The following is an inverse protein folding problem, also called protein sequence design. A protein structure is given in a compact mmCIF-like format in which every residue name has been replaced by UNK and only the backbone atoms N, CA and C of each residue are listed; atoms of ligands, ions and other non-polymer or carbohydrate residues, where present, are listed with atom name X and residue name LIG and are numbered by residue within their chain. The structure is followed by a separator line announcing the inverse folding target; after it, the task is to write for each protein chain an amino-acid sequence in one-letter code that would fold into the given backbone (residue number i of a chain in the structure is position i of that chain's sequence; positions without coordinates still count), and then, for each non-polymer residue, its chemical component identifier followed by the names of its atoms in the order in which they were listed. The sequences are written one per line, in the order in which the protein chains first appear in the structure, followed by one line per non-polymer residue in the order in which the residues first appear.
data_IF_724437185868
#
_entry.id   IF_724437185868
#
_cell.length_a   1.000
_cell.length_b   1.000
_cell.length_c   1.000
_cell.angle_alpha   90.00
_cell.angle_beta   90.00
_cell.angle_gamma   90.00
#
_symmetry.space_group_name_H-M   'P 1'
#
loop_
_entity.id
_entity.type
_entity.pdbx_description
1 polymer ?
#
# COMPACT_ATOMS: atom_id res chain seq x y z
N UNK A 1 27.44 -17.78 -27.23
CA UNK A 1 26.77 -17.81 -25.79
C UNK A 1 26.09 -16.20 -25.34
N UNK A 2 24.92 -16.38 -25.96
CA UNK A 2 24.33 -14.94 -25.92
C UNK A 2 24.50 -14.30 -24.41
N UNK A 3 25.11 -13.59 -23.71
CA UNK A 3 25.93 -13.26 -22.76
C UNK A 3 23.91 -12.69 -22.01
N UNK A 4 23.57 -13.03 -21.18
CA UNK A 4 22.89 -12.44 -20.05
C UNK A 4 23.29 -11.06 -19.27
N UNK A 5 22.30 -10.19 -19.67
CA UNK A 5 22.64 -8.40 -19.13
C UNK A 5 21.71 -7.92 -18.03
N UNK A 6 21.34 -7.18 -17.37
CA UNK A 6 20.41 -6.40 -16.62
C UNK A 6 19.74 -5.53 -17.55
N UNK A 7 19.02 -4.85 -17.77
CA UNK A 7 18.36 -4.07 -18.28
C UNK A 7 17.87 -2.86 -17.37
N UNK A 8 17.15 -3.72 -16.59
CA UNK A 8 16.33 -2.72 -15.16
C UNK A 8 16.21 -3.18 -14.15
N UNK A 9 16.54 -2.57 -13.30
CA UNK A 9 15.94 -2.96 -11.51
C UNK A 9 15.11 -1.93 -11.22
N UNK A 10 14.15 -3.11 -10.86
CA UNK A 10 12.77 -2.29 -9.87
C UNK A 10 12.55 -2.74 -8.57
N UNK A 11 12.51 -1.78 -7.66
CA UNK A 11 12.60 -2.26 -5.87
C UNK A 11 13.80 -3.33 -5.78
N UNK A 12 13.40 -5.22 -5.70
CA UNK A 12 14.14 -5.98 -5.75
C UNK A 12 13.76 -6.94 -6.99
N UNK A 13 13.39 -6.56 -7.82
CA UNK A 13 13.35 -7.27 -9.15
C UNK A 13 14.16 -6.41 -10.16
N UNK A 14 15.13 -7.62 -10.55
CA UNK A 14 15.68 -7.31 -12.20
C UNK A 14 15.18 -7.99 -13.01
N UNK A 15 14.91 -7.01 -13.84
CA UNK A 15 14.35 -7.88 -15.53
C UNK A 15 15.54 -7.65 -16.58
N UNK A 16 16.66 -8.86 -17.04
CA UNK A 16 17.58 -9.22 -17.31
C UNK A 16 16.74 -9.74 -19.23
N UNK A 17 17.99 -9.79 -19.79
CA UNK A 17 17.41 -9.66 -21.58
C UNK A 17 16.34 -11.42 -21.26
N UNK A 18 16.61 -12.26 -20.34
CA UNK A 18 16.52 -13.55 -20.28
C UNK A 18 15.12 -14.23 -19.25
N UNK A 19 15.19 -13.31 -18.27
CA UNK A 19 14.70 -13.59 -17.25
C UNK A 19 14.14 -12.02 -16.10
N UNK A 20 13.49 -12.38 -14.85
CA UNK A 20 13.23 -11.84 -14.16
C UNK A 20 13.31 -12.29 -12.86
N UNK A 21 14.26 -11.54 -12.06
CA UNK A 21 15.12 -12.10 -11.07
C UNK A 21 14.66 -11.37 -9.65
N UNK A 22 14.29 -11.96 -8.85
CA UNK A 22 13.59 -11.45 -7.59
C UNK A 22 14.86 -11.79 -6.45
N UNK A 23 15.19 -10.64 -5.91
CA UNK A 23 16.59 -11.07 -4.45
C UNK A 23 15.04 -11.00 -3.65
N UNK A 24 15.59 -12.04 -1.97
CA UNK A 24 14.62 -11.94 -1.06
C UNK A 24 15.38 -12.56 0.06
N UNK A 25 16.24 -10.88 0.35
CA UNK A 25 16.92 -11.40 1.50
C UNK A 25 15.85 -11.84 2.98
N UNK A 26 16.59 -12.81 3.88
CA UNK A 26 15.60 -13.13 5.18
C UNK A 26 16.71 -12.85 6.13
N UNK A 27 16.37 -12.14 6.97
CA UNK A 27 17.55 -11.70 8.25
C UNK A 27 16.89 -13.50 9.34
N UNK A 28 17.79 -14.16 9.53
CA UNK A 28 17.47 -15.51 9.90
C UNK A 28 18.52 -14.99 11.38
N UNK A 29 17.85 -15.29 12.38
CA UNK A 29 17.92 -14.79 13.97
C UNK A 29 18.24 -16.44 14.52
N UNK A 30 19.55 -16.81 14.08
CA UNK A 30 19.67 -18.56 15.08
C UNK A 30 20.23 -17.72 16.76
N UNK A 31 19.55 -17.97 17.78
CA UNK A 31 20.57 -18.29 18.94
C UNK A 31 21.58 -17.08 19.72
N UNK A 32 22.40 -17.01 18.51
CA UNK A 32 23.66 -16.31 19.47
C UNK A 32 24.66 -15.33 17.67
N UNK A 33 23.95 -15.63 16.33
CA UNK A 33 24.65 -15.40 15.19
C UNK A 33 23.07 -15.49 14.75
N UNK A 34 23.24 -13.38 14.19
CA UNK A 34 22.95 -13.02 12.63
C UNK A 34 22.84 -13.65 11.61
N UNK A 35 22.19 -14.41 10.58
CA UNK A 35 22.88 -14.91 9.54
C UNK A 35 22.03 -13.97 8.47
N UNK A 36 22.18 -13.19 7.36
CA UNK A 36 21.58 -13.18 6.16
C UNK A 36 21.27 -13.83 5.28
N UNK A 37 20.18 -14.86 5.01
CA UNK A 37 19.91 -15.62 3.64
C UNK A 37 19.12 -14.74 2.59
N UNK A 38 19.95 -15.20 1.48
CA UNK A 38 19.72 -14.88 0.18
C UNK A 38 19.40 -15.42 -1.02
N UNK A 39 17.72 -15.74 -0.86
CA UNK A 39 17.12 -16.41 -1.95
C UNK A 39 16.81 -15.26 -3.44
N UNK A 40 17.22 -16.03 -4.52
CA UNK A 40 16.63 -16.01 -5.57
C UNK A 40 15.20 -16.72 -6.17
N UNK A 41 14.92 -15.85 -6.34
CA UNK A 41 13.26 -16.54 -7.78
C UNK A 41 13.62 -15.77 -8.80
N UNK A 42 13.48 -17.00 -9.98
CA UNK A 42 13.67 -16.43 -10.87
C UNK A 42 12.83 -17.38 -12.45
N UNK A 43 11.99 -15.89 -12.76
CA UNK A 43 10.84 -16.54 -13.92
C UNK A 43 11.58 -16.29 -15.84
N UNK A 44 11.99 -17.28 -16.32
CA UNK A 44 12.31 -16.96 -17.61
C UNK A 44 10.91 -16.59 -17.88
N UNK A 45 11.33 -15.06 -19.26
CA UNK A 45 10.78 -14.39 -19.82
C UNK A 45 9.61 -15.20 -20.91
N UNK A 46 10.38 -16.13 -21.58
CA UNK A 46 9.42 -16.84 -21.76
C UNK A 46 8.26 -18.09 -21.11
N UNK A 47 8.11 -17.57 -20.06
CA UNK A 47 7.20 -18.46 -18.75
C UNK A 47 6.51 -17.19 -18.41
N UNK A 48 6.60 -15.78 -18.73
CA UNK A 48 6.01 -14.92 -18.17
C UNK A 48 4.42 -15.16 -18.89
N UNK A 49 3.78 -14.62 -18.22
CA UNK A 49 2.25 -14.17 -18.51
C UNK A 49 1.28 -12.97 -18.15
N UNK A 50 1.42 -12.51 -17.38
CA UNK A 50 1.09 -10.82 -16.70
C UNK A 50 2.05 -10.86 -15.95
N UNK A 51 1.64 -9.57 -15.78
CA UNK A 51 1.93 -8.52 -14.68
C UNK A 51 0.94 -7.31 -14.53
N UNK A 52 0.64 -7.03 -12.89
CA UNK A 52 -0.82 -6.21 -12.80
C UNK A 52 0.05 -5.49 -11.42
N UNK A 53 -0.21 -4.28 -11.36
CA UNK A 53 0.17 -3.53 -9.81
C UNK A 53 -1.72 -3.89 -9.06
N UNK A 54 -1.24 -4.21 -7.94
CA UNK A 54 -2.54 -4.26 -6.37
C UNK A 54 -1.96 -3.36 -5.93
N UNK A 55 -3.35 -2.92 -5.55
CA UNK A 55 -3.11 -2.24 -4.61
C UNK A 55 -3.96 -2.22 -3.39
N UNK A 56 -3.57 -2.58 -1.85
CA UNK A 56 -4.24 -3.07 -1.07
C UNK A 56 -4.65 -1.90 0.22
N UNK A 57 -5.39 -1.80 0.77
CA UNK A 57 -6.34 -0.99 1.94
C UNK A 57 -6.71 -1.88 3.13
N UNK A 58 -6.62 -1.33 3.83
CA UNK A 58 -7.06 -1.44 5.41
C UNK A 58 -8.20 -1.07 5.28
N UNK A 59 -9.35 -1.67 5.32
CA UNK A 59 -10.54 -1.14 5.27
C UNK A 59 -11.58 -1.43 6.75
N UNK A 60 -10.62 -1.51 7.73
CA UNK A 60 -11.31 -1.65 9.31
C UNK A 60 -11.02 0.21 9.30
N UNK A 61 -10.29 0.99 8.89
CA UNK A 61 -10.08 2.49 9.34
C UNK A 61 -11.20 2.64 8.67
N UNK A 62 -11.71 2.54 7.68
CA UNK A 62 -13.08 3.20 6.75
C UNK A 62 -14.30 2.47 7.93
N UNK A 63 -14.71 1.24 8.74
CA UNK A 63 -15.63 1.51 9.88
C UNK A 63 -14.85 2.49 11.06
N UNK A 64 -14.07 3.10 11.32
CA UNK A 64 -13.91 3.84 12.47
C UNK A 64 -14.17 4.91 12.09
N UNK A 65 -13.76 5.53 11.05
CA UNK A 65 -14.56 6.21 10.41
C UNK A 65 -15.71 6.52 9.99
N UNK A 66 -16.33 6.02 9.67
CA UNK A 66 -18.21 5.77 9.52
C UNK A 66 -18.55 5.88 10.85
N UNK A 67 -18.12 5.02 11.67
CA UNK A 67 -18.44 5.36 13.31
C UNK A 67 -18.24 6.66 14.17
N UNK A 68 -17.46 7.46 13.87
CA UNK A 68 -17.23 8.56 14.05
C UNK A 68 -17.86 9.68 13.83
N UNK A 69 -18.26 9.73 12.36
CA UNK A 69 -18.95 10.19 11.78
C UNK A 69 -20.41 10.38 11.83
N UNK A 70 -20.99 9.05 11.79
CA UNK A 70 -22.22 8.41 12.71
C UNK A 70 -22.34 9.12 14.47
N UNK A 71 -21.73 9.18 14.94
CA UNK A 71 -21.22 10.08 16.47
C UNK A 71 -21.14 11.36 16.29
N UNK A 72 -20.50 12.00 15.58
CA UNK A 72 -20.53 13.17 15.11
C UNK A 72 -21.64 14.04 15.11
N UNK A 73 -22.28 13.31 13.94
CA UNK A 73 -24.02 14.04 13.14
C UNK A 73 -25.13 13.39 14.44
N UNK A 74 -24.79 12.44 15.37
CA UNK A 74 -25.85 12.36 16.19
C UNK A 74 -26.05 13.22 17.70
N UNK A 75 -24.62 13.51 17.84
CA UNK A 75 -24.57 14.45 18.88
C UNK A 75 -24.80 16.09 18.49
N UNK A 76 -24.68 15.99 17.61
CA UNK A 76 -24.42 17.51 17.03
C UNK A 76 -25.81 18.05 17.07
N UNK A 77 -26.90 16.94 16.30
CA UNK A 77 -28.81 17.11 16.71
C UNK A 77 -29.11 17.70 17.64
N UNK A 78 -28.26 16.64 19.14
CA UNK A 78 -29.23 16.75 20.60
C UNK A 78 -28.15 18.36 21.21
N UNK A 79 -26.99 18.32 20.50
CA UNK A 79 -27.06 19.59 21.40
C UNK A 79 -28.07 21.11 21.80
N UNK A 80 -28.23 21.46 22.13
CA UNK A 80 -28.93 22.75 22.27
C UNK A 80 -28.74 23.61 21.26
N UNK A 81 -27.22 24.01 21.21
CA UNK A 81 -26.90 25.27 20.23
C UNK A 81 -26.84 24.98 19.28
N UNK A 82 -27.57 24.18 18.31
CA UNK A 82 -27.31 23.83 17.25
C UNK A 82 -27.63 24.71 16.49
N UNK A 83 -26.20 24.72 15.53
CA UNK A 83 -25.56 25.62 14.63
C UNK A 83 -23.79 26.02 14.69
N UNK A 84 -23.35 25.51 13.53
CA UNK A 84 -21.77 25.72 13.50
C UNK A 84 -21.15 27.02 13.94
N UNK A 85 -21.66 27.81 14.66
CA UNK A 85 -21.11 29.28 15.09
C UNK A 85 -19.52 29.08 15.19
N UNK A 86 -19.07 29.41 13.72
CA UNK A 86 -17.44 29.57 14.07
C UNK A 86 -17.30 31.16 14.24
N UNK A 87 -16.77 31.62 15.12
CA UNK A 87 -15.49 31.38 16.11
C UNK A 87 -15.58 29.82 17.18
N UNK A 88 -15.00 29.50 16.97
CA UNK A 88 -14.78 28.06 18.38
C UNK A 88 -14.79 28.81 19.06
N UNK A 89 -15.79 28.96 20.44
CA UNK A 89 -15.72 29.80 21.41
C UNK A 89 -15.28 28.28 22.80
N UNK A 90 -13.84 28.55 23.34
CA UNK A 90 -13.09 27.39 24.27
C UNK A 90 -14.02 27.60 25.13
N UNK A 91 -14.53 28.29 25.76
CA UNK A 91 -15.31 28.15 27.31
C UNK A 91 -17.59 27.55 26.81
N UNK A 92 -17.53 27.06 25.64
CA UNK A 92 -18.60 26.61 25.22
C UNK A 92 -18.26 25.10 24.94
N UNK A 93 -16.66 25.20 24.32
CA UNK A 93 -16.19 23.93 24.38
C UNK A 93 -16.26 22.74 25.34
N UNK A 94 -15.70 23.46 26.86
CA UNK A 94 -16.21 23.09 28.50
C UNK A 94 -17.18 22.72 28.88
N UNK A 95 -18.36 23.76 28.58
CA UNK A 95 -19.11 24.05 29.42
C UNK A 95 -20.57 22.56 28.20
N UNK A 96 -20.52 22.34 27.32
CA UNK A 96 -21.47 21.48 26.33
C UNK A 96 -20.55 20.32 26.31
N UNK A 97 -21.26 18.94 27.07
CA UNK A 97 -20.66 17.61 26.37
C UNK A 97 -20.55 17.32 25.52
N UNK A 98 -21.60 17.65 24.62
CA UNK A 98 -21.94 17.19 23.21
C UNK A 98 -21.16 17.71 21.90
N UNK A 99 -20.89 18.94 22.49
CA UNK A 99 -19.87 19.54 21.34
C UNK A 99 -18.80 19.12 21.82
N UNK A 100 -18.33 18.71 22.95
CA UNK A 100 -16.96 17.80 23.40
C UNK A 100 -16.84 16.52 22.53
N UNK A 101 -17.99 16.00 22.63
CA UNK A 101 -17.75 14.65 21.70
C UNK A 101 -18.04 14.64 20.36
N UNK A 102 -18.81 15.26 19.89
CA UNK A 102 -18.77 15.88 18.62
C UNK A 102 -17.01 16.25 17.77
N UNK A 103 -16.50 17.09 18.78
CA UNK A 103 -15.36 17.56 18.38
C UNK A 103 -14.19 16.55 18.30
N UNK A 104 -14.43 15.76 19.39
CA UNK A 104 -13.41 14.63 19.69
C UNK A 104 -13.83 13.30 18.50
N UNK A 105 -15.26 13.15 18.46
CA UNK A 105 -15.23 12.11 17.26
C UNK A 105 -14.88 12.39 16.13
N UNK A 106 -15.36 13.88 15.55
CA UNK A 106 -14.41 14.25 14.20
C UNK A 106 -13.14 14.59 14.14
N UNK A 107 -12.18 14.95 15.50
CA UNK A 107 -10.81 14.84 15.36
C UNK A 107 -10.29 12.86 15.19
N UNK A 108 -11.00 12.07 15.55
CA UNK A 108 -10.93 10.35 15.92
C UNK A 108 -10.85 10.13 13.89
N UNK A 109 -12.09 10.61 13.93
CA UNK A 109 -12.19 10.30 12.04
C UNK A 109 -11.05 10.58 11.28
N UNK A 110 -10.69 12.30 11.57
CA UNK A 110 -9.74 12.97 10.11
C UNK A 110 -8.63 11.83 11.10
N UNK A 111 -8.31 11.39 12.12
CA UNK A 111 -6.58 10.60 12.64
C UNK A 111 -7.14 9.32 11.54
N UNK A 112 -7.96 8.45 11.60
CA UNK A 112 -8.58 7.57 10.98
C UNK A 112 -8.58 7.78 9.37
N UNK A 113 -8.67 8.63 9.06
CA UNK A 113 -8.99 9.42 7.68
C UNK A 113 -7.32 9.00 7.65
N UNK A 114 -6.35 10.22 7.93
CA UNK A 114 -4.82 9.72 7.76
C UNK A 114 -4.53 8.69 7.93
N UNK A 115 -4.81 8.11 8.80
CA UNK A 115 -4.11 6.02 8.90
C UNK A 115 -4.40 5.75 7.71
N UNK A 116 -5.64 5.08 7.19
CA UNK A 116 -6.37 4.98 5.96
C UNK A 116 -5.34 5.28 4.65
N UNK A 117 -5.94 6.62 4.44
CA UNK A 117 -4.57 7.25 3.69
C UNK A 117 -3.27 6.75 3.18
N UNK A 118 -2.35 6.58 4.48
CA UNK A 118 -1.49 5.94 4.16
C UNK A 118 -1.15 4.56 4.43
N UNK A 119 -2.15 3.85 4.64
CA UNK A 119 -2.20 1.99 4.96
C UNK A 119 -2.40 2.08 3.40
N UNK A 120 -2.28 2.11 2.54
CA UNK A 120 -2.38 2.18 1.01
C UNK A 120 -0.94 0.94 0.38
N UNK A 121 -0.69 -0.03 0.58
CA UNK A 121 0.57 -0.67 0.00
C UNK A 121 0.06 -1.11 -1.59
N UNK A 122 1.45 -0.83 -1.94
CA UNK A 122 1.28 -1.20 -3.36
C UNK A 122 2.25 -2.19 -3.84
N UNK A 123 1.87 -3.63 -4.62
CA UNK A 123 2.66 -4.85 -4.59
C UNK A 123 2.51 -4.63 -6.50
N UNK A 124 3.64 -5.43 -6.77
CA UNK A 124 3.63 -5.66 -8.31
C UNK A 124 3.43 -7.26 -8.06
N UNK A 125 2.57 -7.87 -8.85
CA UNK A 125 2.50 -9.42 -9.49
C UNK A 125 2.70 -9.48 -10.42
N UNK A 126 3.65 -10.57 -10.65
CA UNK A 126 4.17 -11.12 -11.72
C UNK A 126 3.81 -12.54 -11.67
N UNK A 127 2.87 -12.91 -12.89
CA UNK A 127 2.30 -14.18 -13.27
C UNK A 127 2.60 -15.24 -14.00
N UNK A 128 3.27 -16.34 -14.08
CA UNK A 128 4.17 -17.23 -14.90
C UNK A 128 2.47 -18.15 -15.47
N UNK A 129 2.67 -18.92 -16.56
CA UNK A 129 2.11 -19.32 -17.65
C UNK A 129 1.90 -20.62 -16.78
N UNK A 130 2.60 -21.41 -15.68
CA UNK A 130 2.28 -22.09 -15.03
C UNK A 130 1.53 -21.63 -13.52
N UNK A 131 1.03 -20.48 -13.48
CA UNK A 131 0.15 -20.07 -12.22
C UNK A 131 1.09 -19.71 -10.84
N UNK A 132 2.40 -19.56 -11.30
CA UNK A 132 3.19 -19.26 -10.41
C UNK A 132 3.30 -18.12 -9.57
N UNK A 133 3.36 -17.39 -8.57
CA UNK A 133 3.29 -15.89 -8.78
C UNK A 133 4.43 -15.03 -7.88
N UNK A 134 5.14 -14.16 -8.67
CA UNK A 134 6.57 -13.14 -7.96
C UNK A 134 5.67 -12.03 -7.46
N UNK A 135 5.77 -11.63 -6.38
CA UNK A 135 4.80 -10.49 -5.89
C UNK A 135 6.54 -9.65 -4.77
N UNK A 136 5.95 -7.97 -5.29
CA UNK A 136 6.72 -7.49 -4.31
C UNK A 136 6.24 -6.05 -4.13
N UNK A 137 6.37 -5.85 -2.54
CA UNK A 137 6.17 -4.38 -2.23
C UNK A 137 6.42 -3.37 -2.86
N UNK A 138 5.69 -2.10 -3.22
CA UNK A 138 6.32 -0.80 -3.78
C UNK A 138 6.11 0.42 -3.36
N UNK A 139 7.23 0.83 -2.87
CA UNK A 139 7.33 2.58 -2.38
C UNK A 139 7.78 3.18 -2.84
N UNK A 140 7.17 3.12 -4.71
CA UNK A 140 7.31 3.69 -6.10
C UNK A 140 6.31 4.49 -6.41
N UNK A 141 6.81 5.81 -7.15
CA UNK A 141 5.06 6.04 -8.13
C UNK A 141 4.45 5.29 -9.06
N UNK A 142 3.67 5.33 -9.37
CA UNK A 142 2.88 4.12 -9.56
C UNK A 142 3.13 4.24 -12.00
N UNK A 143 3.02 5.50 -12.02
CA UNK A 143 3.79 5.98 -12.95
C UNK A 143 4.94 4.54 -13.32
N UNK A 144 6.38 4.96 -12.49
CA UNK A 144 7.55 4.26 -12.61
C UNK A 144 7.24 2.82 -12.44
N UNK A 145 5.87 2.22 -12.00
CA UNK A 145 5.54 0.97 -11.96
C UNK A 145 5.04 0.61 -13.04
N UNK A 146 4.25 1.48 -14.04
CA UNK A 146 3.61 0.93 -15.36
C UNK A 146 4.58 1.27 -16.36
N UNK A 147 6.08 1.91 -16.13
CA UNK A 147 6.88 2.23 -17.23
C UNK A 147 7.61 0.35 -17.15
N UNK A 148 7.79 0.46 -15.60
CA UNK A 148 8.81 -1.05 -15.63
C UNK A 148 8.09 -2.02 -16.41
N UNK A 149 6.61 -2.19 -15.63
CA UNK A 149 5.36 -3.35 -16.27
C UNK A 149 5.84 -3.39 -18.10
N UNK A 150 5.40 -2.38 -18.83
CA UNK A 150 5.76 -1.90 -20.34
C UNK A 150 6.89 -2.62 -20.33
N UNK A 151 8.12 -2.57 -19.86
CA UNK A 151 9.42 -2.85 -20.18
C UNK A 151 9.56 -4.26 -20.19
N UNK A 152 8.75 -5.21 -19.17
CA UNK A 152 8.69 -6.51 -19.27
C UNK A 152 7.98 -6.96 -20.17
N UNK A 153 7.05 -6.23 -20.33
CA UNK A 153 5.94 -7.10 -21.48
C UNK A 153 6.76 -7.16 -23.25
N UNK A 154 7.16 -5.70 -23.58
CA UNK A 154 8.22 -5.98 -24.82
C UNK A 154 9.31 -6.82 -24.37
N UNK A 155 9.95 -6.96 -23.41
CA UNK A 155 10.87 -7.89 -23.87
C UNK A 155 10.67 -9.38 -23.71
N UNK A 156 9.35 -9.57 -23.03
CA UNK A 156 8.89 -11.35 -23.22
C UNK A 156 8.72 -11.24 -24.47
N UNK A 157 7.63 -10.16 -25.28
CA UNK A 157 7.40 -10.52 -26.57
C UNK A 157 8.60 -10.80 -27.60
N UNK A 158 9.68 -10.33 -27.20
CA UNK A 158 10.94 -10.67 -27.97
C UNK A 158 11.61 -12.19 -27.61
N UNK A 159 11.43 -12.61 -27.12
CA UNK A 159 11.37 -14.03 -26.19
C UNK A 159 10.57 -15.26 -27.00
N UNK A 160 9.49 -15.03 -27.07
CA UNK A 160 8.76 -15.31 -27.93
C UNK A 160 8.25 -16.00 -29.18
#
# INVERSE_FOLDING_TARGET
MDDEYDIETFANITLTNKRLVKSISRVITLDTSEGAEVSLMSIPLRNYSSSKMVIFSKPIYLFFITIGIFIAIYFNFKSPNYGLNFPFNMKEFFEDPYIMICTLSSLVSLFYLFMYIKSFDSFLSIETLGGEKMTTRLQAKRTLVYEFINKIEKQAEKEL
#
